data_IF_955355357708
#
_entry.id   IF_955355357708
#
_cell.length_a   1.000
_cell.length_b   1.000
_cell.length_c   1.000
_cell.angle_alpha   90.00
_cell.angle_beta   90.00
_cell.angle_gamma   90.00
#
_symmetry.space_group_name_H-M   'P 1'
#
loop_
_entity.id
_entity.type
_entity.pdbx_description
1 polymer ?
#
# COMPACT_ATOMS: atom_id res chain seq x y z
N UNK A 1 -23.95 -16.24 -37.44
CA UNK A 1 -24.62 -15.97 -39.17
C UNK A 1 -24.30 -17.10 -39.92
N UNK A 2 -23.16 -17.60 -39.53
CA UNK A 2 -22.39 -18.47 -40.51
C UNK A 2 -23.13 -19.97 -40.45
N UNK A 3 -23.56 -20.31 -38.96
CA UNK A 3 -23.56 -22.00 -38.50
C UNK A 3 -25.15 -21.70 -39.03
N UNK A 4 -26.35 -20.49 -39.38
CA UNK A 4 -27.55 -20.35 -39.65
C UNK A 4 -27.28 -20.79 -41.23
N UNK A 5 -26.38 -20.26 -42.63
CA UNK A 5 -26.20 -20.43 -43.71
C UNK A 5 -25.83 -21.40 -44.09
N UNK A 6 -25.21 -22.45 -43.13
CA UNK A 6 -25.06 -24.23 -43.57
C UNK A 6 -26.60 -24.58 -43.04
N UNK A 7 -27.27 -24.49 -41.80
CA UNK A 7 -28.34 -25.07 -41.78
C UNK A 7 -29.36 -24.72 -42.62
N UNK A 8 -29.68 -24.02 -43.04
CA UNK A 8 -30.12 -23.40 -44.49
C UNK A 8 -29.41 -23.96 -45.67
N UNK A 9 -28.62 -24.17 -46.32
CA UNK A 9 -27.94 -24.91 -47.19
C UNK A 9 -28.50 -26.43 -46.84
N UNK A 10 -28.01 -27.29 -45.74
CA UNK A 10 -29.45 -28.37 -45.75
C UNK A 10 -29.94 -28.62 -46.06
N UNK A 11 -31.14 -28.04 -45.01
CA UNK A 11 -32.50 -27.70 -45.75
C UNK A 11 -32.79 -27.75 -46.76
N UNK A 12 -32.23 -26.56 -47.61
CA UNK A 12 -32.71 -26.27 -48.83
C UNK A 12 -31.68 -27.74 -49.59
N UNK A 13 -31.15 -28.25 -49.74
CA UNK A 13 -30.72 -29.61 -50.23
C UNK A 13 -31.72 -30.67 -49.96
N UNK A 14 -32.16 -30.95 -48.34
CA UNK A 14 -33.13 -31.94 -48.48
C UNK A 14 -34.24 -31.80 -48.87
N UNK A 15 -34.89 -30.57 -49.33
CA UNK A 15 -36.21 -30.36 -50.06
C UNK A 15 -36.05 -31.18 -51.37
N UNK A 16 -34.64 -30.79 -51.97
CA UNK A 16 -34.95 -31.47 -53.72
C UNK A 16 -34.87 -32.92 -53.61
N UNK A 17 -35.74 -33.03 -54.35
CA UNK A 17 -36.03 -34.69 -55.16
C UNK A 17 -35.16 -34.50 -56.23
N UNK A 18 -34.08 -35.15 -55.56
CA UNK A 18 -32.93 -35.23 -56.55
C UNK A 18 -33.07 -36.45 -57.43
N UNK A 19 -33.86 -37.85 -56.83
CA UNK A 19 -33.71 -39.00 -57.61
C UNK A 19 -35.33 -38.80 -59.14
N UNK A 20 -35.80 -37.54 -59.04
CA UNK A 20 -36.84 -37.30 -59.67
C UNK A 20 -36.19 -36.15 -60.57
N UNK A 21 -35.55 -35.53 -60.27
CA UNK A 21 -34.93 -34.34 -61.05
C UNK A 21 -33.68 -35.13 -61.90
N UNK A 22 -33.29 -36.24 -61.41
CA UNK A 22 -31.87 -36.86 -62.23
C UNK A 22 -32.75 -37.88 -63.25
N UNK A 23 -33.74 -38.13 -63.10
CA UNK A 23 -34.82 -38.87 -64.27
C UNK A 23 -35.31 -37.85 -65.35
N UNK A 24 -35.80 -36.77 -64.73
CA UNK A 24 -36.27 -35.95 -65.74
C UNK A 24 -35.56 -34.89 -66.35
N UNK A 25 -34.58 -34.56 -65.96
CA UNK A 25 -33.74 -33.38 -66.29
C UNK A 25 -32.20 -33.49 -65.60
N UNK A 26 -31.57 -34.52 -66.33
CA UNK A 26 -30.02 -34.74 -65.44
C UNK A 26 -29.24 -33.30 -65.70
N UNK A 27 -29.31 -32.50 -66.48
CA UNK A 27 -28.51 -31.57 -66.84
C UNK A 27 -28.91 -30.36 -65.73
N UNK A 28 -30.30 -30.06 -65.27
CA UNK A 28 -30.56 -29.18 -64.38
C UNK A 28 -30.04 -29.48 -62.73
N UNK A 29 -30.52 -31.12 -62.62
CA UNK A 29 -29.44 -31.47 -61.33
C UNK A 29 -28.29 -31.54 -61.57
N UNK A 30 -27.05 -31.85 -62.17
CA UNK A 30 -26.05 -31.49 -62.51
C UNK A 30 -25.96 -29.71 -62.09
N UNK A 31 -25.75 -28.70 -62.82
CA UNK A 31 -26.21 -27.14 -62.50
C UNK A 31 -26.30 -27.19 -60.86
N UNK A 32 -27.66 -27.77 -60.29
CA UNK A 32 -27.79 -27.27 -58.99
C UNK A 32 -26.62 -27.63 -58.19
N UNK A 33 -26.68 -28.85 -58.17
CA UNK A 33 -25.66 -30.05 -57.43
C UNK A 33 -24.22 -29.22 -57.26
N UNK A 34 -23.70 -28.20 -58.58
CA UNK A 34 -22.58 -27.66 -58.91
C UNK A 34 -22.81 -26.29 -57.97
N UNK A 35 -24.05 -26.19 -57.46
CA UNK A 35 -24.39 -24.30 -56.86
C UNK A 35 -24.57 -24.81 -55.33
N UNK A 36 -25.10 -25.62 -55.08
CA UNK A 36 -25.16 -26.41 -53.88
C UNK A 36 -23.38 -26.62 -53.25
N UNK A 37 -22.46 -27.20 -54.34
CA UNK A 37 -21.17 -27.50 -53.67
C UNK A 37 -20.27 -26.06 -53.59
N UNK A 38 -20.50 -24.87 -54.50
CA UNK A 38 -19.99 -23.66 -54.51
C UNK A 38 -20.36 -22.64 -53.33
N UNK A 39 -21.84 -23.23 -53.24
CA UNK A 39 -22.11 -22.32 -51.76
C UNK A 39 -21.70 -22.87 -50.72
N UNK A 40 -21.55 -24.67 -50.41
CA UNK A 40 -20.50 -24.88 -49.36
C UNK A 40 -19.32 -24.93 -48.94
N UNK A 41 -18.57 -24.66 -50.38
CA UNK A 41 -17.45 -24.59 -50.34
C UNK A 41 -17.25 -22.52 -49.85
N UNK A 42 -17.94 -22.15 -49.84
CA UNK A 42 -18.01 -20.95 -49.59
C UNK A 42 -18.33 -20.21 -48.28
N UNK A 43 -19.28 -21.23 -47.55
CA UNK A 43 -19.53 -21.12 -46.73
C UNK A 43 -18.53 -21.77 -45.29
N UNK A 44 -17.92 -23.39 -46.10
CA UNK A 44 -16.71 -23.26 -45.36
C UNK A 44 -15.89 -22.52 -45.18
N UNK A 45 -15.09 -22.04 -46.09
CA UNK A 45 -14.17 -20.83 -46.49
C UNK A 45 -14.40 -19.77 -45.01
N UNK A 46 -15.60 -19.26 -45.04
CA UNK A 46 -16.54 -18.18 -44.23
C UNK A 46 -16.11 -18.95 -42.80
N UNK A 47 -16.12 -19.78 -42.52
CA UNK A 47 -16.22 -20.31 -41.29
C UNK A 47 -14.64 -19.88 -40.83
N UNK A 48 -14.01 -20.54 -41.53
CA UNK A 48 -12.40 -20.58 -41.44
C UNK A 48 -11.80 -19.41 -40.93
N UNK A 49 -12.12 -18.66 -41.99
CA UNK A 49 -11.64 -17.00 -41.77
C UNK A 49 -12.26 -16.37 -40.16
N UNK A 50 -13.53 -16.57 -39.88
CA UNK A 50 -14.14 -15.71 -39.30
C UNK A 50 -13.30 -16.86 -37.45
N UNK A 51 -13.39 -17.99 -37.59
CA UNK A 51 -12.46 -18.93 -36.59
C UNK A 51 -11.18 -18.19 -36.55
N UNK A 52 -10.27 -18.01 -37.51
CA UNK A 52 -9.02 -17.48 -37.50
C UNK A 52 -9.04 -16.03 -36.98
N UNK A 53 -10.06 -15.47 -37.38
CA UNK A 53 -10.18 -13.92 -36.68
C UNK A 53 -10.27 -13.74 -35.47
N UNK A 54 -11.32 -14.53 -34.95
CA UNK A 54 -11.64 -15.00 -33.55
C UNK A 54 -10.59 -14.91 -32.50
N UNK A 55 -9.89 -16.27 -33.14
CA UNK A 55 -8.46 -16.60 -32.52
C UNK A 55 -7.83 -15.66 -32.10
N UNK A 56 -7.69 -14.70 -33.61
CA UNK A 56 -6.50 -13.76 -33.36
C UNK A 56 -6.89 -12.46 -32.10
N UNK A 57 -8.43 -12.09 -32.71
CA UNK A 57 -8.82 -10.98 -31.24
C UNK A 57 -8.78 -11.53 -30.62
N UNK A 58 -8.99 -12.71 -30.14
CA UNK A 58 -8.72 -13.48 -28.70
C UNK A 58 -7.55 -13.22 -27.91
N UNK A 59 -6.16 -13.71 -29.00
CA UNK A 59 -5.29 -13.32 -28.45
C UNK A 59 -4.33 -11.97 -28.21
N UNK A 60 -5.41 -11.31 -29.06
CA UNK A 60 -4.95 -9.91 -29.10
C UNK A 60 -5.27 -8.87 -27.78
N UNK A 61 -6.89 -9.23 -27.45
CA UNK A 61 -7.24 -8.47 -26.27
C UNK A 61 -6.78 -9.11 -25.05
N UNK A 62 -5.84 -10.60 -25.17
CA UNK A 62 -5.50 -11.32 -24.10
C UNK A 62 -3.98 -10.48 -23.38
N UNK A 63 -3.12 -10.47 -25.14
CA UNK A 63 -2.22 -9.40 -24.90
C UNK A 63 -2.35 -7.85 -24.10
N UNK A 64 -3.62 -6.70 -25.13
CA UNK A 64 -3.88 -5.93 -24.43
C UNK A 64 -4.23 -5.85 -22.99
N UNK A 65 -4.58 -7.02 -22.62
CA UNK A 65 -5.15 -6.98 -21.25
C UNK A 65 -3.64 -7.25 -20.31
N UNK A 66 -2.86 -7.65 -20.43
CA UNK A 66 -1.97 -8.24 -19.59
C UNK A 66 -0.77 -6.75 -19.81
N UNK A 67 -1.05 -6.28 -20.99
CA UNK A 67 -0.04 -4.78 -20.82
C UNK A 67 -1.06 -3.49 -20.41
N UNK A 68 -2.03 -3.78 -19.95
CA UNK A 68 -2.65 -2.70 -19.31
C UNK A 68 -2.65 -2.91 -18.01
N UNK A 69 -2.64 -3.96 -17.76
CA UNK A 69 -2.10 -4.53 -15.91
C UNK A 69 -0.81 -4.19 -15.61
N UNK A 70 -0.33 -4.47 -16.60
CA UNK A 70 1.78 -4.22 -16.38
C UNK A 70 1.87 -2.28 -16.10
N UNK A 71 1.05 -1.53 -17.30
CA UNK A 71 1.13 -0.51 -17.05
C UNK A 71 0.13 0.25 -15.56
N UNK A 72 -0.79 -0.54 -15.44
CA UNK A 72 -1.58 -0.46 -13.88
C UNK A 72 -0.69 -0.38 -13.09
N UNK A 73 0.32 -1.66 -12.92
CA UNK A 73 1.27 -1.46 -11.42
C UNK A 73 2.12 -0.40 -11.84
N UNK A 74 2.52 -0.06 -12.75
CA UNK A 74 3.92 0.84 -12.92
C UNK A 74 2.99 2.36 -12.62
N UNK A 75 2.08 2.84 -13.29
CA UNK A 75 1.10 3.94 -12.50
C UNK A 75 1.24 4.11 -11.17
N UNK A 76 0.68 2.61 -10.45
CA UNK A 76 0.45 2.79 -8.35
C UNK A 76 1.57 3.08 -8.68
N UNK A 77 2.97 2.49 -9.00
CA UNK A 77 4.37 2.58 -8.05
C UNK A 77 4.41 4.17 -8.22
N UNK A 78 4.54 4.42 -9.14
CA UNK A 78 4.56 6.34 -9.69
C UNK A 78 3.64 7.09 -8.71
N UNK A 79 2.65 6.86 -8.15
CA UNK A 79 1.52 7.46 -7.61
C UNK A 79 1.66 7.14 -5.90
N UNK A 80 2.45 5.87 -5.54
CA UNK A 80 2.97 5.63 -4.13
C UNK A 80 4.08 6.59 -3.77
N UNK A 81 5.12 7.12 -4.65
CA UNK A 81 6.15 8.16 -4.37
C UNK A 81 5.22 9.25 -4.37
N UNK A 82 4.17 9.64 -4.94
CA UNK A 82 3.58 10.88 -4.67
C UNK A 82 2.50 10.85 -3.72
N UNK A 83 2.68 9.99 -2.91
CA UNK A 83 1.18 10.06 -2.24
C UNK A 83 2.46 10.05 -0.70
N UNK A 84 3.59 9.49 -0.97
CA UNK A 84 4.49 8.98 0.23
C UNK A 84 6.08 9.41 -0.27
N UNK A 85 5.86 10.81 -0.17
CA UNK A 85 7.36 11.17 -0.80
C UNK A 85 8.61 10.55 -0.34
N UNK A 86 8.51 10.14 1.19
CA UNK A 86 9.80 10.05 2.62
C UNK A 86 10.52 8.20 1.64
N UNK A 87 9.60 7.80 0.99
CA UNK A 87 9.59 6.42 0.21
C UNK A 87 10.34 6.66 -0.54
N UNK A 88 10.77 7.81 -1.57
CA UNK A 88 12.11 8.12 -2.50
C UNK A 88 13.51 7.36 -1.75
N UNK A 89 13.99 7.55 -0.43
CA UNK A 89 14.29 6.86 0.00
C UNK A 89 14.29 5.33 0.43
N UNK A 90 15.32 4.85 0.05
CA UNK A 90 14.91 3.38 0.01
C UNK A 90 15.56 2.78 0.99
N UNK A 91 16.04 3.47 2.44
CA UNK A 91 16.33 3.13 3.64
C UNK A 91 14.97 3.53 4.59
N UNK A 92 14.39 4.32 4.06
CA UNK A 92 13.41 4.55 4.86
C UNK A 92 12.14 3.66 4.21
N UNK A 93 11.98 3.71 3.65
CA UNK A 93 11.32 2.44 2.74
C UNK A 93 11.13 0.98 3.24
N UNK A 94 12.75 0.67 3.21
CA UNK A 94 13.06 -0.72 3.37
C UNK A 94 13.05 -1.09 5.04
N UNK A 95 13.31 0.02 6.00
CA UNK A 95 12.71 -0.02 7.27
C UNK A 95 11.04 0.43 7.83
N UNK A 96 10.49 1.10 6.41
CA UNK A 96 8.54 1.24 7.33
C UNK A 96 8.05 -0.10 6.89
N UNK A 97 8.56 -0.52 5.46
CA UNK A 97 7.96 -1.27 5.53
C UNK A 97 8.36 -3.02 6.02
N UNK A 98 9.62 -3.22 6.84
CA UNK A 98 9.84 -3.98 7.60
C UNK A 98 8.71 -4.20 8.71
N UNK A 99 8.76 -2.42 9.31
CA UNK A 99 8.08 -2.02 11.05
C UNK A 99 6.80 -2.30 10.69
N UNK A 100 6.01 -1.92 9.30
CA UNK A 100 4.00 -2.48 9.20
C UNK A 100 4.06 -3.88 9.05
N UNK A 101 5.10 -4.34 8.26
CA UNK A 101 4.90 -5.87 8.35
C UNK A 101 4.68 -6.37 9.74
N UNK A 102 5.45 -6.29 10.68
CA UNK A 102 5.54 -7.07 11.69
C UNK A 102 4.41 -5.94 12.71
N UNK A 103 4.01 -4.82 12.14
CA UNK A 103 2.94 -4.98 12.73
C UNK A 103 1.61 -5.16 12.21
N UNK A 104 1.20 -5.72 11.02
CA UNK A 104 0.40 -6.41 10.49
C UNK A 104 0.23 -7.70 11.05
N UNK A 105 1.22 -8.00 11.30
CA UNK A 105 0.93 -9.66 11.73
C UNK A 105 0.69 -9.46 13.41
N UNK A 106 1.16 -8.64 14.26
CA UNK A 106 0.72 -8.31 15.43
C UNK A 106 -0.85 -8.13 15.53
N UNK A 107 -1.30 -7.64 14.79
CA UNK A 107 -2.76 -7.13 14.40
C UNK A 107 -3.30 -8.50 14.16
N UNK A 108 -2.91 -9.37 13.50
CA UNK A 108 -4.28 -10.83 13.18
C UNK A 108 -4.22 -10.77 11.65
N UNK A 109 -4.15 -9.68 11.02
CA UNK A 109 -4.37 -9.26 9.69
C UNK A 109 -3.07 -10.35 8.64
N UNK A 110 -3.18 -10.84 8.20
CA UNK A 110 -2.25 -11.78 6.73
C UNK A 110 -2.09 -10.66 5.50
N UNK A 111 -1.19 -10.71 5.40
CA UNK A 111 -0.46 -9.98 4.76
C UNK A 111 -0.74 -10.19 3.38
N UNK A 112 -0.74 -11.34 3.03
CA UNK A 112 -1.55 -12.03 1.57
C UNK A 112 -3.21 -11.75 1.62
N UNK A 113 -3.78 -10.92 2.42
CA UNK A 113 -4.99 -10.15 2.16
C UNK A 113 -4.88 -9.14 1.85
N UNK A 114 -3.82 -8.19 1.93
CA UNK A 114 -3.83 -6.90 1.59
C UNK A 114 -3.29 -6.55 0.38
N UNK A 115 -3.96 -5.85 -0.79
CA UNK A 115 -3.37 -5.64 -1.85
C UNK A 115 -2.34 -4.56 -2.13
N UNK A 116 -1.13 -4.66 -1.92
CA UNK A 116 0.23 -3.89 -1.49
C UNK A 116 0.31 -3.07 -2.68
N UNK A 117 -0.27 -3.82 -4.36
CA UNK A 117 -0.09 -3.39 -5.35
C UNK A 117 -0.72 -1.81 -5.66
N UNK A 118 -1.96 -1.12 -4.75
CA UNK A 118 -2.49 -0.42 -4.62
C UNK A 118 -1.86 0.35 -4.02
N UNK A 119 -1.74 1.51 -4.30
CA UNK A 119 -1.04 2.58 -3.70
C UNK A 119 -1.53 3.66 -2.68
N UNK A 120 -3.00 3.60 -2.82
CA UNK A 120 -4.19 4.52 -2.12
C UNK A 120 -4.35 3.09 -0.73
N UNK A 121 -4.19 1.51 -0.50
CA UNK A 121 -3.89 0.99 0.50
C UNK A 121 -3.00 0.93 1.27
N UNK A 122 -1.77 1.22 0.42
CA UNK A 122 -0.47 1.35 1.11
C UNK A 122 -0.58 2.63 1.54
N UNK A 123 -0.87 3.43 1.37
CA UNK A 123 -1.22 4.60 2.34
C UNK A 123 -1.85 4.54 3.40
N UNK A 124 -2.99 3.88 3.17
CA UNK A 124 -4.09 3.83 4.16
C UNK A 124 -3.48 3.01 5.97
N UNK A 125 -2.86 1.69 5.25
CA UNK A 125 -1.78 1.14 5.98
C UNK A 125 -0.76 1.68 6.88
N UNK A 126 -0.05 2.71 5.91
CA UNK A 126 1.15 3.49 6.81
C UNK A 126 0.47 4.58 8.23
N UNK A 127 -0.74 4.96 7.66
CA UNK A 127 -1.51 6.09 8.48
C UNK A 127 -2.06 5.12 9.38
N UNK A 128 -2.64 3.65 9.12
CA UNK A 128 -3.00 3.29 10.15
C UNK A 128 -1.52 2.92 11.50
N UNK A 129 -1.17 2.43 10.74
CA UNK A 129 0.66 2.00 11.64
C UNK A 129 0.93 3.27 12.29
N UNK A 130 1.46 4.42 11.32
CA UNK A 130 1.73 5.55 11.97
C UNK A 130 1.17 6.20 13.70
N UNK A 131 -0.39 6.02 13.58
CA UNK A 131 -1.24 5.94 14.49
C UNK A 131 -1.32 5.74 15.77
N UNK A 132 -0.97 4.34 15.61
CA UNK A 132 -0.89 3.45 16.68
C UNK A 132 0.36 3.17 17.39
N UNK A 133 1.18 4.13 16.29
CA UNK A 133 3.07 3.76 17.23
C UNK A 133 2.53 5.15 17.66
N UNK A 134 2.33 6.21 17.34
CA UNK A 134 1.87 7.44 18.11
C UNK A 134 1.11 7.53 19.31
N UNK A 135 -0.33 6.92 19.56
CA UNK A 135 -0.67 6.40 20.55
C UNK A 135 0.03 5.85 21.72
N UNK A 136 0.58 4.66 21.36
CA UNK A 136 1.50 3.96 22.16
C UNK A 136 2.71 4.40 22.85
N UNK A 137 3.26 6.04 22.07
CA UNK A 137 4.12 6.64 22.56
C UNK A 137 3.63 7.51 23.82
N UNK A 138 2.49 8.07 23.24
CA UNK A 138 1.93 8.93 24.36
C UNK A 138 2.10 9.07 25.90
N UNK A 139 1.75 8.03 26.36
CA UNK A 139 2.35 7.65 27.81
C UNK A 139 3.85 8.17 28.44
N UNK A 140 4.51 8.27 27.36
CA UNK A 140 6.17 8.32 27.49
C UNK A 140 6.48 9.81 26.89
N UNK A 141 5.70 10.14 26.37
CA UNK A 141 5.59 11.36 26.41
C UNK A 141 5.53 12.07 27.63
N UNK A 142 3.95 11.98 28.04
CA UNK A 142 3.27 12.48 29.39
C UNK A 142 4.27 12.62 30.20
N UNK A 143 5.23 11.11 30.52
CA UNK A 143 6.00 10.95 31.93
C UNK A 143 7.19 11.55 31.69
N UNK A 144 7.74 12.04 30.41
CA UNK A 144 8.78 12.83 29.84
C UNK A 144 8.22 14.22 30.71
N UNK A 145 7.35 14.88 29.76
CA UNK A 145 6.48 15.83 30.18
C UNK A 145 6.46 16.38 31.95
N UNK A 146 6.18 15.19 32.21
CA UNK A 146 5.76 15.62 33.95
C UNK A 146 7.52 15.35 34.58
N UNK A 147 8.16 14.64 34.16
CA UNK A 147 9.59 14.81 34.78
C UNK A 147 10.73 15.86 34.37
N UNK A 148 10.38 16.79 33.65
CA UNK A 148 10.80 17.90 32.77
C UNK A 148 10.43 19.39 33.86
N UNK A 149 11.95 19.96 34.55
CA UNK A 149 11.57 20.85 35.59
C UNK A 149 10.94 21.76 35.09
N UNK A 150 9.90 22.15 35.94
CA UNK A 150 9.02 23.32 35.45
C UNK A 150 10.51 24.40 35.18
N UNK A 151 9.74 25.21 33.64
CA UNK A 151 10.22 26.12 34.11
C UNK A 151 9.50 27.55 34.45
N UNK A 152 11.05 27.91 35.25
CA UNK A 152 11.09 29.10 36.19
C UNK A 152 10.93 30.13 35.17
N UNK A 153 9.78 30.96 35.20
CA UNK A 153 10.19 31.93 34.06
C UNK A 153 10.75 32.99 34.07
N UNK A 154 11.41 33.93 33.32
CA UNK A 154 12.91 34.63 33.63
C UNK A 154 11.99 35.87 33.78
N UNK A 155 12.03 36.33 35.52
CA UNK A 155 11.41 37.46 36.15
C UNK A 155 10.47 36.60 37.69
N UNK A 156 10.54 35.28 37.36
CA UNK A 156 9.94 35.13 38.67
C UNK A 156 10.77 35.12 40.07
N UNK A 157 10.96 35.90 41.24
CA UNK A 157 11.41 35.95 42.34
C UNK A 157 11.55 34.63 42.53
N UNK A 158 12.86 33.93 42.87
CA UNK A 158 13.70 32.61 43.28
C UNK A 158 12.85 32.77 44.97
N UNK A 159 11.61 32.13 45.07
CA UNK A 159 11.05 31.37 45.99
C UNK A 159 12.03 30.16 46.20
N UNK A 160 13.25 29.74 46.45
CA UNK A 160 13.83 29.24 46.97
C UNK A 160 13.31 28.84 48.10
N UNK A 161 13.10 27.44 48.41
CA UNK A 161 12.90 26.89 49.84
C UNK A 161 13.33 27.46 50.90
N UNK A 162 12.62 28.49 51.66
CA UNK A 162 13.08 29.40 52.61
C UNK A 162 13.54 28.40 53.85
N UNK A 163 12.90 27.12 53.73
CA UNK A 163 13.18 25.89 54.75
C UNK A 163 14.43 25.29 54.80
N UNK A 164 15.18 25.06 53.69
CA UNK A 164 16.42 24.58 53.49
C UNK A 164 17.30 24.82 54.40
N UNK A 165 17.04 26.12 53.38
CA UNK A 165 18.63 27.25 53.96
C UNK A 165 18.76 27.68 55.19
N UNK A 166 17.60 27.61 55.70
CA UNK A 166 18.08 28.11 57.29
C UNK A 166 17.69 26.99 57.96
N UNK A 167 17.47 25.62 58.04
CA UNK A 167 17.98 25.04 58.83
C UNK A 167 19.36 24.74 58.27
N UNK A 168 19.82 24.42 57.07
CA UNK A 168 21.78 24.64 56.92
C UNK A 168 21.95 25.31 57.93
N UNK A 169 21.59 26.79 57.97
CA UNK A 169 22.53 28.18 58.23
C UNK A 169 22.41 27.68 60.02
N UNK A 170 21.37 27.15 60.03
CA UNK A 170 21.12 27.28 61.90
C UNK A 170 22.29 26.17 62.37
N UNK A 171 21.97 25.30 61.38
CA UNK A 171 23.45 23.62 61.55
C UNK A 171 24.58 24.28 61.47
N UNK A 172 25.24 24.71 60.65
CA UNK A 172 26.11 25.54 60.07
C UNK A 172 26.79 26.53 61.81
N UNK A 173 25.72 27.90 62.10
CA UNK A 173 26.19 27.84 63.29
C UNK A 173 25.95 27.52 64.83
N UNK A 174 25.75 26.45 64.67
CA UNK A 174 25.62 25.67 65.72
C UNK A 174 26.78 24.57 66.01
N UNK A 175 27.33 24.19 64.92
CA UNK A 175 28.78 23.74 64.20
C UNK A 175 29.94 25.00 64.16
N UNK A 176 29.55 25.63 63.86
CA UNK A 176 30.97 27.13 64.43
C UNK A 176 30.84 27.60 65.99
N UNK A 177 29.87 27.37 66.72
CA UNK A 177 29.92 27.76 67.95
C UNK A 177 30.68 26.65 68.35
N UNK A 178 30.40 25.21 68.05
CA UNK A 178 30.82 24.07 68.89
C UNK A 178 32.43 23.44 67.99
N UNK A 179 33.05 24.50 66.89
CA UNK A 179 33.98 24.30 66.67
C UNK A 179 34.91 25.28 67.33
N UNK A 180 35.62 25.52 68.25
CA UNK A 180 36.84 26.46 68.18
C UNK A 180 37.94 25.90 67.65
N UNK A 181 38.65 26.87 66.38
CA UNK A 181 39.40 26.56 65.66
C UNK A 181 39.43 25.85 64.00
N UNK A 182 39.12 26.47 63.33
CA UNK A 182 40.11 25.94 62.11
C UNK A 182 39.08 26.38 61.04
N UNK A 183 38.96 27.77 60.77
CA UNK A 183 38.11 29.18 59.97
C UNK A 183 38.57 28.66 58.10
N UNK A 184 39.11 27.77 58.24
CA UNK A 184 39.55 26.97 56.56
C UNK A 184 38.45 25.79 56.02
N UNK A 185 37.41 25.18 56.80
CA UNK A 185 35.67 24.45 56.19
C UNK A 185 35.09 25.22 55.80
N UNK A 186 34.71 26.11 57.24
CA UNK A 186 33.86 27.21 56.96
C UNK A 186 33.91 28.18 55.89
N UNK A 187 35.22 28.58 55.46
CA UNK A 187 35.40 29.40 54.43
C UNK A 187 35.22 28.63 53.18
N UNK A 188 35.52 27.34 52.81
CA UNK A 188 35.59 26.90 51.52
C UNK A 188 33.83 26.23 51.41
N UNK A 189 33.32 25.95 52.60
CA UNK A 189 31.83 25.97 52.65
C UNK A 189 30.96 26.75 51.72
N UNK A 190 31.17 28.43 52.76
CA UNK A 190 30.81 29.35 52.07
C UNK A 190 30.94 29.99 50.79
N UNK A 191 32.10 29.48 50.26
CA UNK A 191 32.54 29.62 48.80
C UNK A 191 32.11 29.17 48.01
N UNK A 192 31.42 27.74 48.41
CA UNK A 192 30.98 26.46 47.20
C UNK A 192 29.01 27.36 47.29
N UNK A 193 28.68 27.27 48.74
CA UNK A 193 27.26 28.14 48.76
C UNK A 193 27.09 29.04 47.64
N UNK A 194 28.02 30.32 47.30
CA UNK A 194 27.94 31.55 46.43
C UNK A 194 28.56 31.10 44.77
N UNK A 195 28.49 29.51 44.94
CA UNK A 195 28.54 29.59 43.37
C UNK A 195 30.26 29.79 42.88
N UNK A 196 31.05 30.16 43.44
CA UNK A 196 32.73 30.80 43.06
C UNK A 196 33.62 29.67 43.45
N UNK A 197 33.23 28.41 43.12
CA UNK A 197 34.25 27.39 42.66
C UNK A 197 33.98 26.30 41.54
#
# INVERSE_FOLDING_TARGET
>A
MTVIAQQELQHDYNQVNWNELWQSDPGRAGLLEKQFQARNARIQGTLQDVGQRQMQARQQAEQAQKANEEKGKERQVQRLFELIPEWRDSDVLAKERAEMGAWVQKTGVDISDLDLTKASQVRLLRQAWQHETLQASKPAIEQRLREAPKLIKPGAAKQADAGDKSALLKNLKQQARGTGSNSTKAAAAWLVAQGLA
#
